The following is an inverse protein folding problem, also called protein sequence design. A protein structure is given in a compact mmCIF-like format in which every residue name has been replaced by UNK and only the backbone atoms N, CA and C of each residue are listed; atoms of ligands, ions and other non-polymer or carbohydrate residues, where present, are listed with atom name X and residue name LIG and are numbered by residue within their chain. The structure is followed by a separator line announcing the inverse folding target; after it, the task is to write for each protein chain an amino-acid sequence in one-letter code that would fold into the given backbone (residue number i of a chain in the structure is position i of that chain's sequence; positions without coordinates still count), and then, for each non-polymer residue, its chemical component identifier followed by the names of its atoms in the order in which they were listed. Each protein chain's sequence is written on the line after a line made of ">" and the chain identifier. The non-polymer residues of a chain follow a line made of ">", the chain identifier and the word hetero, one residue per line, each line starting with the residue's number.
data_IF_953681751506
#
_entry.id   IF_953681751506
#
_cell.length_a   1.000
_cell.length_b   1.000
_cell.length_c   1.000
_cell.angle_alpha   90.00
_cell.angle_beta   90.00
_cell.angle_gamma   90.00
#
_symmetry.space_group_name_H-M   'P 1'
#
loop_
_entity.id
_entity.type
_entity.pdbx_description
1 polymer ?
#
# COMPACT_ATOMS: atom_id res chain seq x y z
N UNK A 1 -4.91 -9.58 2.87
CA UNK A 1 -4.82 -10.68 2.16
C UNK A 1 -4.77 -12.30 2.78
N UNK A 2 -3.62 -12.03 3.94
CA UNK A 2 -4.26 -13.42 4.49
C UNK A 2 -5.47 -14.18 5.25
N UNK A 3 -6.22 -12.83 5.18
CA UNK A 3 -7.41 -13.32 6.56
C UNK A 3 -8.20 -13.93 4.95
N UNK A 4 -8.13 -13.72 3.91
CA UNK A 4 -9.30 -13.82 2.65
C UNK A 4 -9.05 -15.04 2.37
N UNK A 5 -7.20 -15.26 2.44
CA UNK A 5 -6.83 -16.61 1.79
C UNK A 5 -6.75 -17.76 2.75
N UNK A 6 -6.92 -17.44 4.22
CA UNK A 6 -7.62 -18.90 4.66
C UNK A 6 -9.27 -18.93 4.78
N UNK A 7 -9.78 -17.97 4.19
CA UNK A 7 -11.07 -18.54 3.92
C UNK A 7 -11.68 -19.08 2.76
N UNK A 8 -10.25 -19.09 2.22
CA UNK A 8 -10.33 -19.79 0.61
C UNK A 8 -10.72 -18.54 -0.56
N UNK A 9 -10.78 -17.68 -0.18
CA UNK A 9 -11.20 -16.37 -1.14
C UNK A 9 -10.44 -15.89 -1.83
N UNK A 10 -8.96 -16.18 -1.46
CA UNK A 10 -7.72 -15.38 -2.47
C UNK A 10 -7.12 -16.44 -2.88
N UNK A 11 -6.63 -16.63 -4.27
CA UNK A 11 -6.05 -17.43 -4.94
C UNK A 11 -4.47 -17.56 -4.71
N UNK A 12 -3.70 -18.38 -4.75
CA UNK A 12 -2.33 -18.21 -5.18
C UNK A 12 -1.85 -19.07 -6.18
N UNK A 13 -0.70 -19.14 -7.40
CA UNK A 13 -0.41 -19.66 -8.14
C UNK A 13 1.04 -20.08 -7.47
N UNK A 14 1.58 -21.69 -7.43
CA UNK A 14 2.85 -22.25 -7.28
C UNK A 14 3.69 -21.61 -8.75
N UNK A 15 4.53 -21.23 -8.63
CA UNK A 15 5.54 -20.68 -9.88
C UNK A 15 7.22 -20.97 -8.88
N UNK A 16 7.21 -21.71 -9.40
CA UNK A 16 8.79 -22.92 -8.81
C UNK A 16 9.16 -22.59 -7.46
N UNK A 17 8.09 -22.95 -6.98
CA UNK A 17 7.90 -23.15 -5.22
C UNK A 17 7.54 -22.41 -5.00
N UNK A 18 7.29 -20.74 -5.12
CA UNK A 18 7.04 -19.72 -4.58
C UNK A 18 4.98 -19.66 -5.01
N UNK A 19 5.17 -18.67 -4.20
CA UNK A 19 3.64 -18.38 -4.42
C UNK A 19 3.12 -16.98 -5.30
N UNK A 20 2.83 -16.63 -6.06
CA UNK A 20 2.21 -15.30 -6.66
C UNK A 20 0.53 -15.44 -6.72
N UNK A 21 0.14 -14.33 -6.03
CA UNK A 21 -1.11 -13.76 -6.13
C UNK A 21 -1.68 -13.96 -7.12
N UNK A 22 -3.25 -14.30 -7.56
CA UNK A 22 -4.07 -14.65 -8.51
C UNK A 22 -5.08 -14.11 -8.29
N UNK A 23 -4.83 -12.46 -8.62
CA UNK A 23 -6.22 -11.09 -8.39
C UNK A 23 -7.31 -11.99 -9.25
N UNK A 24 -7.04 -12.56 -10.54
CA UNK A 24 -8.21 -12.43 -11.49
C UNK A 24 -8.81 -14.02 -11.26
N UNK A 25 -8.03 -14.74 -10.20
CA UNK A 25 -8.70 -16.41 -10.19
C UNK A 25 -9.31 -15.93 -8.30
N UNK A 26 -8.64 -15.03 -7.62
CA UNK A 26 -9.65 -14.55 -6.71
C UNK A 26 -10.81 -14.10 -6.50
N UNK A 27 -11.95 -14.48 -5.73
CA UNK A 27 -12.79 -13.80 -5.01
C UNK A 27 -12.92 -12.71 -4.37
N UNK A 28 -12.00 -12.46 -3.66
CA UNK A 28 -11.42 -10.69 -3.17
C UNK A 28 -10.07 -10.57 -2.70
N UNK A 29 -8.91 -9.81 -3.10
CA UNK A 29 -7.79 -9.42 -2.75
C UNK A 29 -7.82 -7.80 -2.09
N UNK A 30 -6.42 -7.41 -1.54
CA UNK A 30 -6.84 -6.36 -0.97
C UNK A 30 -5.16 -5.46 -1.94
N UNK A 31 -4.89 -4.89 -2.08
CA UNK A 31 -3.73 -3.84 -2.71
C UNK A 31 -3.55 -3.19 -1.55
N UNK A 32 -2.53 -3.29 -0.80
CA UNK A 32 -1.83 -2.19 1.19
C UNK A 32 -0.91 -1.45 0.58
N UNK A 33 -1.27 -0.25 0.98
CA UNK A 33 -0.41 1.33 1.24
C UNK A 33 -0.53 1.61 2.22
N UNK A 34 0.35 0.69 3.58
CA UNK A 34 0.51 1.33 4.83
C UNK A 34 -1.04 1.35 5.59
N UNK A 35 -1.43 2.53 5.97
CA UNK A 35 -2.87 2.53 6.40
C UNK A 35 -4.06 2.52 5.73
N UNK A 36 -3.82 2.28 4.48
CA UNK A 36 -4.83 2.36 3.47
C UNK A 36 -4.74 0.98 2.49
N UNK A 37 -5.65 0.25 2.65
CA UNK A 37 -5.90 -1.07 1.66
C UNK A 37 -7.09 -0.93 0.57
N UNK A 38 -6.89 -0.89 -0.49
CA UNK A 38 -7.96 -0.98 -1.35
C UNK A 38 -8.17 -2.56 -1.80
N UNK A 39 -9.46 -2.53 -1.27
CA UNK A 39 -10.39 -4.26 -1.40
C UNK A 39 -11.03 -4.49 -3.09
N UNK A 40 -10.67 -5.54 -3.60
CA UNK A 40 -11.58 -5.38 -4.54
C UNK A 40 -12.23 -6.95 -4.82
N UNK A 41 -13.30 -6.74 -4.63
CA UNK A 41 -14.49 -8.06 -5.08
C UNK A 41 -15.01 -8.82 -6.21
N UNK A 42 -14.14 -9.47 -6.85
CA UNK A 42 -14.75 -9.76 -8.15
C UNK A 42 -15.88 -10.60 -7.68
N UNK A 43 -16.18 -11.74 -6.55
CA UNK A 43 -17.46 -12.44 -6.72
C UNK A 43 -18.26 -11.56 -5.76
N UNK A 44 -19.18 -10.84 -6.15
CA UNK A 44 -19.72 -9.98 -5.47
C UNK A 44 -21.26 -10.34 -4.32
N UNK A 45 -21.54 -12.04 -4.91
CA UNK A 45 -22.12 -12.53 -3.61
C UNK A 45 -21.87 -12.25 -2.37
N UNK A 46 -20.33 -12.75 -2.26
CA UNK A 46 -20.25 -12.49 -1.03
C UNK A 46 -19.49 -11.17 -0.59
N UNK A 47 -19.76 -10.02 -0.88
CA UNK A 47 -19.14 -8.84 -0.71
C UNK A 47 -20.00 -8.09 0.57
N UNK A 48 -20.78 -8.73 1.01
CA UNK A 48 -21.32 -7.69 2.25
C UNK A 48 -20.91 -8.76 3.49
N UNK A 49 -20.61 -9.86 3.48
CA UNK A 49 -19.52 -10.55 4.51
C UNK A 49 -18.32 -10.14 3.87
N UNK A 50 -17.50 -10.12 2.95
CA UNK A 50 -15.99 -9.22 3.03
C UNK A 50 -15.96 -8.48 3.75
N UNK A 51 -17.14 -6.94 3.84
CA UNK A 51 -16.93 -5.92 4.46
C UNK A 51 -17.36 -6.40 6.28
N UNK A 52 -17.74 -7.38 6.47
CA UNK A 52 -17.95 -7.61 7.86
C UNK A 52 -16.40 -8.60 8.59
N UNK A 53 -16.52 -8.94 7.63
CA UNK A 53 -14.65 -9.96 7.86
C UNK A 53 -13.83 -8.69 7.64
N UNK A 54 -13.59 -7.52 6.79
CA UNK A 54 -13.00 -6.39 7.14
C UNK A 54 -12.77 -5.72 8.34
N UNK A 55 -14.11 -5.36 8.37
CA UNK A 55 -14.21 -4.57 9.64
C UNK A 55 -14.02 -5.23 11.01
N UNK A 56 -13.95 -6.74 10.87
CA UNK A 56 -13.95 -7.22 12.43
C UNK A 56 -12.23 -7.81 12.61
N UNK A 57 -11.52 -7.26 11.62
CA UNK A 57 -9.97 -7.36 11.32
C UNK A 57 -9.69 -6.62 12.62
N UNK A 58 -8.72 -7.45 13.56
CA UNK A 58 -7.84 -6.69 14.18
C UNK A 58 -6.94 -5.12 13.43
N UNK A 59 -6.73 -3.67 14.00
CA UNK A 59 -6.38 -2.81 13.80
C UNK A 59 -6.67 -2.88 12.25
N UNK A 60 -7.95 -2.82 12.00
CA UNK A 60 -8.94 -2.00 11.10
C UNK A 60 -10.00 -1.07 11.90
N UNK A 61 -9.96 0.00 11.32
CA UNK A 61 -11.09 1.12 12.34
C UNK A 61 -11.98 1.29 11.49
N UNK A 62 -11.94 1.60 10.27
CA UNK A 62 -13.02 1.51 9.19
C UNK A 62 -13.30 1.40 7.52
N UNK A 63 -14.32 1.26 6.86
CA UNK A 63 -14.29 0.91 5.60
C UNK A 63 -14.97 2.14 4.75
N UNK A 64 -14.28 2.52 3.83
CA UNK A 64 -14.85 3.88 2.81
C UNK A 64 -15.35 3.20 1.83
N UNK A 65 -16.84 3.33 1.32
CA UNK A 65 -17.37 3.25 -0.16
C UNK A 65 -16.67 3.52 -0.75
N UNK A 66 -16.82 3.36 -2.05
CA UNK A 66 -15.81 3.71 -3.49
C UNK A 66 -16.90 4.55 -4.02
N UNK A 67 -18.01 4.37 -3.70
CA UNK A 67 -19.13 5.42 -4.55
C UNK A 67 -19.37 6.81 -3.28
N UNK A 68 -18.43 6.85 -2.55
CA UNK A 68 -18.61 7.82 -1.68
C UNK A 68 -17.05 8.48 -1.43
N UNK A 69 -16.20 8.08 -2.14
CA UNK A 69 -14.66 8.52 -2.26
C UNK A 69 -14.71 8.83 -3.70
N UNK A 70 -14.76 8.25 -4.83
CA UNK A 70 -14.46 8.60 -6.24
C UNK A 70 -15.60 9.42 -6.50
N UNK A 71 -15.83 10.33 -6.89
CA UNK A 71 -16.52 10.94 -7.87
C UNK A 71 -16.82 10.01 -9.51
N UNK A 72 -17.04 10.88 -10.30
CA UNK A 72 -17.04 10.12 -11.61
C UNK A 72 -15.77 10.52 -12.01
N UNK A 73 -15.01 9.28 -12.58
CA UNK A 73 -13.55 9.08 -12.91
C UNK A 73 -12.99 8.24 -12.87
N UNK A 74 -11.52 8.30 -13.32
CA UNK A 74 -10.30 7.10 -13.47
C UNK A 74 -10.21 6.15 -11.99
N UNK A 75 -10.59 6.85 -11.04
CA UNK A 75 -10.73 6.69 -9.64
C UNK A 75 -11.60 5.73 -9.46
N UNK A 76 -12.93 6.03 -9.68
CA UNK A 76 -14.19 5.17 -9.52
C UNK A 76 -13.61 3.52 -10.42
N UNK A 77 -13.05 3.83 -11.74
CA UNK A 77 -12.72 2.84 -12.47
C UNK A 77 -11.95 1.43 -11.62
N UNK A 78 -10.89 2.41 -11.31
CA UNK A 78 -9.25 1.54 -10.67
C UNK A 78 -9.46 1.74 -9.39
N UNK A 79 -10.06 2.05 -8.74
CA UNK A 79 -10.27 1.87 -7.30
C UNK A 79 -10.63 0.59 -6.72
N UNK A 80 -10.64 0.29 -5.58
CA UNK A 80 -11.44 -0.95 -4.84
C UNK A 80 -12.71 -0.99 -4.90
N UNK A 81 -13.19 -1.55 -4.87
CA UNK A 81 -14.55 -2.10 -4.62
C UNK A 81 -15.38 -0.99 -3.42
N UNK A 82 -14.30 -0.58 -2.27
CA UNK A 82 -14.13 -0.46 -1.33
C UNK A 82 -12.79 -0.14 -0.82
N UNK A 83 -12.77 0.82 0.44
CA UNK A 83 -11.06 0.75 0.84
C UNK A 83 -11.05 0.84 2.68
N UNK A 84 -10.18 -0.20 2.94
CA UNK A 84 -10.08 -0.02 4.57
C UNK A 84 -9.13 0.58 5.01
N UNK A 85 -9.61 1.19 5.92
CA UNK A 85 -8.38 2.53 6.63
C UNK A 85 -8.09 1.58 8.36
N UNK A 86 -6.79 1.96 8.76
CA UNK A 86 -6.39 0.92 9.68
C UNK A 86 -6.62 1.91 11.05
N UNK A 87 -6.38 1.10 12.23
CA UNK A 87 -6.36 1.83 13.36
C UNK A 87 -5.28 3.21 13.45
N UNK A 88 -4.90 3.73 14.30
CA UNK A 88 -3.95 5.34 14.35
C UNK A 88 -2.23 4.37 14.53
N UNK A 89 -2.59 3.37 14.81
CA UNK A 89 -1.24 2.90 15.23
C UNK A 89 -0.89 1.65 15.17
N UNK A 90 -1.76 0.79 13.71
CA UNK A 90 -1.77 -0.36 12.67
C UNK A 90 -1.67 0.39 11.29
N UNK A 91 -1.26 -0.87 10.65
CA UNK A 91 -0.91 -0.67 8.93
C UNK A 91 -0.90 -2.11 8.70
N UNK A 92 -1.51 -1.99 7.34
CA UNK A 92 -1.70 -3.43 6.64
C UNK A 92 -0.43 -3.79 5.42
N UNK A 93 -0.33 -5.25 5.74
CA UNK A 93 0.62 -5.56 4.61
C UNK A 93 0.12 -6.34 3.70
N UNK A 94 0.76 -6.31 2.20
CA UNK A 94 -0.44 -7.13 1.05
C UNK A 94 -0.07 -8.51 1.49
N UNK A 95 1.06 -9.16 2.37
CA UNK A 95 0.96 -10.44 2.34
C UNK A 95 -0.18 -11.45 2.04
N UNK A 96 0.60 -12.67 1.56
CA UNK A 96 -1.17 -13.33 0.90
C UNK A 96 -0.34 -14.91 1.07
N UNK A 97 0.95 -14.95 1.42
CA UNK A 97 1.87 -16.34 1.89
C UNK A 97 1.50 -16.70 2.82
N UNK A 98 1.63 -17.55 3.36
CA UNK A 98 1.65 -18.26 4.93
C UNK A 98 2.53 -18.55 6.01
N UNK A 99 3.65 -19.28 4.88
CA UNK A 99 4.59 -20.02 5.12
C UNK A 99 5.96 -18.87 4.36
N UNK A 100 7.13 -18.33 5.49
CA UNK A 100 7.76 -17.03 4.69
C UNK A 100 8.75 -18.02 3.54
N UNK A 101 9.00 -19.05 3.45
CA UNK A 101 9.63 -19.95 2.84
C UNK A 101 9.24 -20.04 1.08
N UNK A 102 7.97 -19.70 1.22
CA UNK A 102 7.34 -19.69 0.32
C UNK A 102 6.77 -18.04 -0.58
N UNK A 103 7.72 -17.23 0.21
CA UNK A 103 6.87 -16.18 -0.15
C UNK A 103 7.86 -15.66 -1.25
N UNK A 104 7.04 -14.45 -2.55
CA UNK A 104 7.18 -14.43 -3.62
C UNK A 104 9.08 -13.86 -3.24
N UNK A 105 10.04 -14.16 -4.43
CA UNK A 105 10.98 -13.73 -4.39
C UNK A 105 11.30 -12.14 -4.59
N UNK A 106 10.18 -11.46 -5.30
CA UNK A 106 10.34 -10.02 -5.26
C UNK A 106 10.12 -9.20 -3.95
N UNK A 107 9.52 -10.14 -2.97
CA UNK A 107 9.28 -9.77 -1.48
C UNK A 107 10.63 -9.38 -0.45
N UNK A 108 11.53 -9.92 -0.82
CA UNK A 108 12.76 -9.80 -0.10
C UNK A 108 13.35 -8.89 -1.05
N UNK A 109 13.14 -8.45 -1.87
CA UNK A 109 13.26 -7.07 -2.91
C UNK A 109 12.99 -5.41 -2.83
N UNK A 110 13.36 -4.76 -3.16
CA UNK A 110 12.65 -3.45 -3.99
C UNK A 110 12.35 -3.57 -5.20
N UNK A 111 10.98 -4.11 -5.55
CA UNK A 111 10.38 -4.43 -6.73
C UNK A 111 9.08 -3.63 -6.76
N UNK A 112 8.83 -2.40 -6.46
CA UNK A 112 7.61 -1.48 -6.86
C UNK A 112 6.68 -2.16 -7.78
N UNK A 113 6.97 -3.00 -8.95
CA UNK A 113 6.15 -3.42 -9.75
C UNK A 113 5.47 -4.51 -9.54
N UNK A 114 5.98 -5.56 -8.96
CA UNK A 114 5.70 -6.61 -8.74
C UNK A 114 4.71 -6.82 -7.58
N UNK A 115 5.21 -6.26 -6.48
CA UNK A 115 4.68 -6.17 -5.29
C UNK A 115 3.26 -5.39 -5.17
N UNK A 116 2.13 -6.45 -4.81
CA UNK A 116 -0.22 -5.49 -4.96
C UNK A 116 0.21 -4.85 -3.31
N UNK A 117 0.96 -3.62 -3.69
CA UNK A 117 0.93 -2.61 -2.75
C UNK A 117 2.44 -2.19 -2.02
N UNK A 118 2.59 -1.28 -1.04
CA UNK A 118 3.69 -0.49 -0.48
C UNK A 118 4.10 -1.52 0.94
N UNK A 119 5.50 -2.44 0.79
CA UNK A 119 5.90 -2.66 2.34
C UNK A 119 7.22 -2.18 2.91
N UNK A 120 6.80 -1.29 4.02
CA UNK A 120 7.61 -0.01 4.60
C UNK A 120 9.07 -1.56 5.47
N UNK A 121 8.81 -2.67 5.15
CA UNK A 121 9.61 -3.03 5.40
C UNK A 121 11.03 -3.11 4.07
N UNK A 122 11.13 -2.60 3.81
CA UNK A 122 12.01 -2.39 3.06
C UNK A 122 12.86 -1.09 2.88
N UNK A 123 12.63 -0.21 4.27
CA UNK A 123 13.57 0.37 4.32
C UNK A 123 14.35 -0.02 5.50
N UNK A 124 14.02 -1.37 5.42
CA UNK A 124 15.54 -1.84 6.59
C UNK A 124 16.28 -3.28 5.59
N UNK A 125 17.23 -3.58 6.49
CA UNK A 125 18.19 -4.35 5.91
C UNK A 125 17.90 -5.93 6.68
N UNK A 126 17.58 -6.65 6.12
CA UNK A 126 17.15 -8.46 7.26
C UNK A 126 18.13 -8.02 8.33
N UNK A 127 17.64 -8.32 9.22
CA UNK A 127 18.19 -8.10 10.82
C UNK A 127 19.04 -9.84 10.68
N UNK A 128 17.97 -10.57 9.90
CA UNK A 128 18.91 -11.85 9.98
C UNK A 128 20.02 -12.39 8.89
N UNK A 129 20.25 -11.55 8.26
CA UNK A 129 21.26 -11.73 7.87
C UNK A 129 22.72 -11.13 8.14
N UNK A 130 23.44 -11.93 8.46
CA UNK A 130 25.02 -12.28 9.23
C UNK A 130 25.63 -11.06 8.59
N UNK A 131 25.65 -10.50 7.06
CA UNK A 131 26.77 -9.74 6.69
C UNK A 131 25.62 -9.21 5.81
N UNK A 132 25.13 -8.47 5.48
CA UNK A 132 24.42 -7.64 4.48
C UNK A 132 25.30 -7.07 3.73
N UNK A 133 26.44 -6.13 3.95
CA UNK A 133 26.72 -5.71 3.05
C UNK A 133 27.84 -6.18 2.32
N UNK A 134 28.04 -7.79 2.73
CA UNK A 134 29.08 -8.35 2.05
C UNK A 134 28.08 -9.29 0.74
N UNK A 135 27.03 -9.68 0.73
CA UNK A 135 25.56 -9.71 -0.11
C UNK A 135 25.64 -8.69 -0.91
N UNK A 136 25.56 -7.53 -0.38
CA UNK A 136 25.17 -6.62 -1.20
C UNK A 136 26.23 -6.68 -2.46
N UNK A 137 27.66 -6.48 -1.60
CA UNK A 137 28.84 -6.26 -2.57
C UNK A 137 29.13 -7.24 -3.67
N UNK A 138 28.82 -8.42 -2.91
CA UNK A 138 28.97 -9.64 -4.39
C UNK A 138 27.78 -9.54 -5.28
N UNK A 139 26.56 -9.26 -4.99
CA UNK A 139 25.40 -9.01 -5.93
C UNK A 139 26.04 -7.70 -6.83
N UNK A 140 26.54 -6.50 -6.48
CA UNK A 140 27.19 -5.67 -7.35
C UNK A 140 27.92 -5.98 -8.09
N UNK A 141 28.92 -6.97 -7.56
CA UNK A 141 30.25 -7.62 -8.45
C UNK A 141 29.86 -8.49 -9.51
N UNK A 142 28.73 -9.50 -9.29
CA UNK A 142 27.98 -9.88 -10.42
C UNK A 142 26.88 -9.29 -11.39
N UNK A 143 26.28 -8.09 -11.12
CA UNK A 143 25.89 -7.34 -11.81
C UNK A 143 26.91 -6.75 -12.38
N UNK A 144 27.82 -6.19 -12.32
CA UNK A 144 29.25 -5.65 -13.10
C UNK A 144 29.15 -6.44 -13.72
N UNK A 145 29.79 -7.71 -13.86
CA UNK A 145 30.12 -9.07 -14.79
C UNK A 145 29.03 -9.32 -15.71
N UNK A 146 28.01 -8.84 -15.86
CA UNK A 146 26.78 -9.31 -16.50
C UNK A 146 25.92 -10.46 -16.33
N UNK A 147 26.08 -10.49 -15.20
CA UNK A 147 25.33 -11.66 -14.22
C UNK A 147 23.64 -10.86 -13.54
N UNK A 148 22.24 -12.03 -14.29
CA UNK A 148 21.32 -11.61 -13.57
C UNK A 148 20.96 -12.27 -12.28
N UNK A 149 20.73 -11.66 -11.62
CA UNK A 149 20.28 -12.36 -10.20
C UNK A 149 19.23 -11.27 -9.15
N UNK A 150 18.64 -11.37 -8.15
CA UNK A 150 17.97 -10.77 -7.54
C UNK A 150 18.90 -10.37 -5.97
N UNK A 151 18.58 -9.29 -5.50
CA UNK A 151 19.07 -8.60 -4.29
C UNK A 151 18.13 -8.77 -3.33
N UNK A 152 17.98 -9.69 -2.50
CA UNK A 152 17.17 -10.64 -1.44
C UNK A 152 18.00 -10.20 0.04
N UNK A 153 18.00 -8.69 -0.27
CA UNK A 153 17.44 -8.04 1.81
C UNK A 153 16.80 -7.72 2.52
N UNK A 154 15.81 -7.48 1.94
CA UNK A 154 14.74 -7.34 2.42
C UNK A 154 13.90 -8.30 3.33
N UNK A 155 13.97 -7.76 4.67
CA UNK A 155 12.95 -9.10 5.69
C UNK A 155 11.78 -8.92 4.83
N UNK A 156 11.10 -9.71 5.83
CA UNK A 156 9.63 -10.31 5.70
C UNK A 156 9.07 -10.17 7.46
N UNK A 157 9.47 -9.66 8.25
CA UNK A 157 8.75 -9.12 9.47
C UNK A 157 8.40 -7.79 9.63
N UNK A 158 7.45 -7.95 9.34
CA UNK A 158 6.23 -6.46 9.37
C UNK A 158 6.65 -5.88 10.84
N UNK A 159 6.84 -6.46 11.72
CA UNK A 159 6.87 -5.72 12.95
C UNK A 159 8.18 -5.04 13.25
N UNK A 160 9.17 -5.08 12.24
CA UNK A 160 10.29 -4.31 12.16
C UNK A 160 9.86 -2.78 12.19
N UNK A 161 8.67 -2.55 11.51
CA UNK A 161 7.78 -1.44 11.13
C UNK A 161 7.20 -0.71 12.79
N UNK A 162 7.69 0.81 13.09
CA UNK A 162 7.11 1.29 14.28
C UNK A 162 5.99 2.08 14.15
N UNK A 163 5.63 2.93 12.81
CA UNK A 163 5.16 3.87 12.71
C UNK A 163 3.76 3.73 11.64
N UNK A 164 3.00 4.33 11.67
CA UNK A 164 2.29 4.70 10.76
C UNK A 164 1.51 5.63 9.65
N UNK A 165 2.00 5.80 8.40
CA UNK A 165 1.37 6.64 8.25
C UNK A 165 0.01 6.90 6.64
N UNK A 166 -0.17 7.34 6.30
CA UNK A 166 -1.57 7.56 5.34
C UNK A 166 -3.23 7.92 5.84
N UNK A 167 -3.14 8.00 6.82
CA UNK A 167 -4.67 8.62 7.67
C UNK A 167 -4.60 10.22 6.66
N UNK A 168 -5.87 10.30 6.64
CA UNK A 168 -6.20 11.91 6.63
C UNK A 168 -6.54 12.46 8.12
N UNK A 169 -7.58 11.67 9.03
CA UNK A 169 -7.56 12.23 9.72
C UNK A 169 -6.80 12.33 11.12
N UNK A 170 -5.73 12.80 11.26
CA UNK A 170 -4.55 12.75 12.15
C UNK A 170 -4.71 14.07 13.38
N UNK A 171 -3.87 13.88 14.52
CA UNK A 171 -3.78 14.68 15.18
C UNK A 171 -3.20 16.06 14.50
N UNK A 172 -3.90 17.52 14.98
CA UNK A 172 -3.52 18.77 14.86
C UNK A 172 -1.70 18.89 14.22
N UNK A 173 -1.36 18.15 14.89
CA UNK A 173 0.19 18.49 15.22
C UNK A 173 0.80 17.21 14.33
N UNK A 174 0.16 16.38 13.47
CA UNK A 174 1.23 15.59 12.42
C UNK A 174 0.15 16.16 11.39
N UNK A 175 -0.66 17.04 11.17
CA UNK A 175 -1.82 17.29 10.07
C UNK A 175 -0.38 17.86 9.01
N UNK A 176 -0.72 17.90 7.73
CA UNK A 176 0.08 17.94 6.70
C UNK A 176 0.82 19.88 6.61
N UNK A 177 1.36 20.28 6.66
CA UNK A 177 1.58 21.89 6.43
C UNK A 177 2.29 22.63 5.10
N UNK A 178 1.57 23.68 4.53
CA UNK A 178 2.22 24.05 3.65
C UNK A 178 3.11 25.08 3.45
N UNK A 179 4.59 25.05 3.30
CA UNK A 179 5.51 26.09 3.93
C UNK A 179 5.39 27.08 2.32
N UNK A 180 5.30 28.39 2.78
CA UNK A 180 5.71 29.37 1.32
C UNK A 180 4.69 30.69 1.60
N UNK A 181 4.90 31.49 0.45
CA UNK A 181 3.99 32.44 0.40
C UNK A 181 2.52 32.34 0.32
N UNK A 182 1.76 32.92 1.08
CA UNK A 182 0.24 32.36 0.91
C UNK A 182 -0.29 31.19 1.03
N UNK A 183 1.13 30.26 1.95
CA UNK A 183 0.44 29.11 2.35
C UNK A 183 -0.86 29.47 3.53
N UNK A 184 -2.06 28.57 3.08
CA UNK A 184 -2.71 28.18 4.23
C UNK A 184 -3.24 27.21 5.06
N UNK A 185 -4.10 26.83 5.55
CA UNK A 185 -4.19 24.99 6.11
C UNK A 185 -4.46 24.20 5.05
N UNK A 186 -3.79 23.10 4.81
CA UNK A 186 -4.05 21.97 3.75
C UNK A 186 -5.11 21.20 4.16
N UNK A 187 -6.23 21.00 3.38
CA UNK A 187 -6.95 20.09 4.26
C UNK A 187 -8.12 19.11 3.03
N UNK A 188 -7.05 19.18 1.85
CA UNK A 188 -7.07 18.43 0.77
C UNK A 188 -5.84 18.66 -0.50
N UNK A 189 -5.87 17.30 -0.86
CA UNK A 189 -4.25 17.44 -1.79
C UNK A 189 -4.45 18.68 -3.19
N UNK A 190 -5.52 18.57 -3.41
CA UNK A 190 -6.60 19.29 -4.43
C UNK A 190 -5.96 21.08 -4.25
N UNK A 191 -6.45 21.42 -3.19
CA UNK A 191 -5.89 22.57 -2.54
C UNK A 191 -4.08 23.16 -2.56
N UNK A 192 -3.76 22.03 -2.33
CA UNK A 192 -2.16 21.77 -2.62
C UNK A 192 -1.81 22.63 -3.82
N UNK A 193 -2.45 21.75 -5.25
CA UNK A 193 -2.37 21.62 -6.14
C UNK A 193 -2.44 23.11 -6.46
N UNK A 194 -3.90 23.91 -6.35
CA UNK A 194 -3.95 24.93 -6.67
C UNK A 194 -3.40 25.91 -6.02
N UNK A 195 -2.77 25.48 -4.60
CA UNK A 195 -2.07 26.82 -4.03
C UNK A 195 -0.48 27.05 -4.76
N UNK A 196 -0.10 25.63 -5.10
CA UNK A 196 1.59 25.66 -6.22
C UNK A 196 1.20 26.38 -7.09
N UNK A 197 0.12 26.14 -8.14
CA UNK A 197 -0.10 26.58 -9.46
C UNK A 197 -0.31 28.25 -9.32
N UNK A 198 -0.94 28.85 -8.49
CA UNK A 198 -1.24 30.20 -7.98
C UNK A 198 -0.17 31.11 -8.00
N UNK A 199 0.40 30.32 -6.94
CA UNK A 199 1.60 30.44 -6.28
C UNK A 199 2.82 30.69 -7.68
N UNK A 200 2.26 29.86 -8.71
CA UNK A 200 3.92 30.30 -9.90
C UNK A 200 3.35 31.14 -11.36
N UNK A 201 1.82 31.22 -11.16
CA UNK A 201 1.42 32.13 -12.14
C UNK A 201 1.04 33.47 -11.76
N UNK A 202 1.32 34.27 -10.52
CA UNK A 202 0.94 35.20 -10.17
C UNK A 202 -0.24 35.61 -10.10
N UNK A 203 -1.62 34.57 -10.19
CA UNK A 203 -2.39 34.77 -10.22
C UNK A 203 -3.44 34.77 -8.89
N UNK A 204 -3.74 35.88 -8.34
CA UNK A 204 -4.75 35.98 -7.16
C UNK A 204 -6.12 35.16 -7.95
N UNK A 205 -6.50 34.00 -7.57
CA UNK A 205 -7.47 33.26 -7.63
C UNK A 205 -8.57 34.13 -6.46
N UNK A 206 -9.47 34.85 -7.13
CA UNK A 206 -10.73 35.32 -6.49
C UNK A 206 -11.40 33.96 -6.52
N UNK A 207 -12.13 34.03 -5.59
CA UNK A 207 -13.35 32.35 -5.09
C UNK A 207 -13.51 31.70 -6.50
N UNK A 208 -13.31 30.58 -6.45
CA UNK A 208 -13.53 29.21 -7.33
C UNK A 208 -14.37 28.70 -6.30
N UNK A 209 -15.44 29.25 -5.42
CA UNK A 209 -16.77 28.45 -5.50
C UNK A 209 -17.51 28.32 -6.72
N UNK A 210 -16.89 27.59 -7.90
CA UNK A 210 -17.92 27.63 -8.64
C UNK A 210 -17.78 25.70 -9.41
N UNK A 211 -18.49 24.71 -8.66
CA UNK A 211 -18.98 23.92 -9.67
C UNK A 211 -18.37 22.41 -9.26
#
# INVERSE_FOLDING_TARGET
>A
NRIFRKRGWLQVKDELGLETLDCGGSKVFAVADHQIAHVYVNDTSIADEVREVVLAADGVEEIRESSDLWGKGIAADRGGDFVAVSDEDAWFTYYFWEDDSKAPDFARCIDIHRKPGYDPVELFLDPDLKFPLVKIAKFLAKKKLGFRGLMDVIPLNANLVKGSHGRDTVAPQEQPVAIGRGAGQVTSAEEVFFWIRDSLTNSVSGDSNAR
#
